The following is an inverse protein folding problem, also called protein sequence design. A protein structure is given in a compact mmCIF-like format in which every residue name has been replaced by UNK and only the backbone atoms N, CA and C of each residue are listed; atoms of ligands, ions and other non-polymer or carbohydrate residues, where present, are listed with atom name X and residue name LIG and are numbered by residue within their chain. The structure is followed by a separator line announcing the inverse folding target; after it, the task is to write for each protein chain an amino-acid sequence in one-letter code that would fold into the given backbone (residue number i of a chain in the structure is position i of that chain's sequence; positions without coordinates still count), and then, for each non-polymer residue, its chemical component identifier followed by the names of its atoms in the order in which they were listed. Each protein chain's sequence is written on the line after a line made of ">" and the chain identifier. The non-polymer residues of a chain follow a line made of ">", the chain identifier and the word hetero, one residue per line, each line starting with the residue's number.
data_IF_250003806170
#
_entry.id   IF_250003806170
#
_cell.length_a   1.000
_cell.length_b   1.000
_cell.length_c   1.000
_cell.angle_alpha   90.00
_cell.angle_beta   90.00
_cell.angle_gamma   90.00
#
_symmetry.space_group_name_H-M   'P 1'
#
loop_
_entity.id
_entity.type
_entity.pdbx_description
1 polymer ?
#
# COMPACT_ATOMS: atom_id res chain seq x y z
N UNK A 1 -9.62 -0.52 11.69
CA UNK A 1 -9.12 -1.73 10.95
C UNK A 1 -9.78 -1.84 9.80
N UNK A 2 -8.17 -2.07 8.37
CA UNK A 2 -8.62 -2.32 7.08
C UNK A 2 -8.66 -3.80 7.36
N UNK A 3 -9.59 -4.74 7.04
CA UNK A 3 -9.84 -6.24 6.86
C UNK A 3 -9.40 -6.34 5.84
N UNK A 4 -8.01 -7.28 5.15
CA UNK A 4 -7.19 -7.37 4.38
C UNK A 4 -8.11 -8.99 3.86
N UNK A 5 -8.39 -9.33 2.26
CA UNK A 5 -7.99 -10.53 2.20
C UNK A 5 -7.23 -11.62 2.43
N UNK A 6 -7.55 -12.80 3.24
CA UNK A 6 -6.71 -13.65 3.92
C UNK A 6 -7.03 -14.69 2.65
N UNK A 7 -5.67 -15.03 1.95
CA UNK A 7 -5.79 -15.70 0.88
C UNK A 7 -4.86 -16.99 2.41
N UNK A 8 -5.26 -17.97 2.30
CA UNK A 8 -4.87 -19.50 2.22
C UNK A 8 -4.78 -20.58 1.20
N UNK A 9 -3.46 -20.72 1.71
CA UNK A 9 -3.62 -21.93 0.71
C UNK A 9 -3.51 -23.46 1.94
N UNK A 10 -4.48 -24.31 1.81
CA UNK A 10 -4.49 -25.79 2.25
C UNK A 10 -4.85 -27.08 1.55
N UNK A 11 -3.83 -27.70 1.68
CA UNK A 11 -4.07 -29.04 1.45
C UNK A 11 -5.11 -29.70 2.58
N UNK A 12 -5.93 -29.64 1.97
CA UNK A 12 -7.23 -29.83 2.50
C UNK A 12 -8.41 -29.38 3.17
N UNK A 13 -8.22 -27.89 3.99
CA UNK A 13 -9.07 -27.34 4.84
C UNK A 13 -10.99 -27.78 4.20
N UNK A 14 -12.02 -27.54 4.82
CA UNK A 14 -12.75 -27.19 4.60
C UNK A 14 -13.43 -26.03 4.68
N UNK A 15 -13.76 -25.21 3.73
CA UNK A 15 -13.96 -23.96 3.76
C UNK A 15 -14.11 -23.50 5.12
N UNK A 16 -14.32 -21.91 4.99
CA UNK A 16 -14.54 -21.62 6.65
C UNK A 16 -15.72 -21.76 6.71
N UNK A 17 -16.45 -21.70 7.82
CA UNK A 17 -17.71 -21.68 8.02
C UNK A 17 -18.54 -20.36 8.30
N UNK A 18 -19.86 -20.18 7.56
CA UNK A 18 -20.28 -18.78 7.44
C UNK A 18 -20.71 -18.35 8.39
N UNK A 19 -21.30 -19.01 8.85
CA UNK A 19 -22.03 -18.40 10.22
C UNK A 19 -20.49 -18.16 11.33
N UNK A 20 -19.89 -18.96 11.41
CA UNK A 20 -18.66 -18.78 12.61
C UNK A 20 -18.00 -17.28 11.63
N UNK A 21 -18.13 -16.88 10.47
CA UNK A 21 -17.01 -16.03 10.13
C UNK A 21 -17.97 -14.84 10.69
N UNK A 22 -19.55 -14.94 10.07
CA UNK A 22 -20.32 -13.72 10.62
C UNK A 22 -20.09 -13.37 11.93
N UNK A 23 -20.05 -14.30 12.99
CA UNK A 23 -19.79 -14.39 14.27
C UNK A 23 -19.28 -13.61 14.95
N UNK A 24 -17.52 -13.98 14.46
CA UNK A 24 -16.46 -13.55 14.52
C UNK A 24 -16.43 -11.73 13.82
N UNK A 25 -16.95 -11.42 12.77
CA UNK A 25 -16.75 -10.11 12.04
C UNK A 25 -17.47 -9.29 13.59
N UNK A 26 -18.70 -9.82 13.82
CA UNK A 26 -19.77 -9.56 14.71
C UNK A 26 -19.17 -8.74 15.80
N UNK A 27 -18.26 -9.95 16.36
CA UNK A 27 -17.31 -9.89 17.71
C UNK A 27 -16.58 -8.39 17.86
N UNK A 28 -15.71 -8.90 16.32
CA UNK A 28 -14.67 -7.94 16.35
C UNK A 28 -14.85 -6.75 16.12
N UNK A 29 -16.25 -6.36 15.37
CA UNK A 29 -17.41 -5.04 14.97
C UNK A 29 -16.83 -4.57 13.71
N UNK A 30 -16.36 -5.49 13.27
CA UNK A 30 -16.02 -5.44 11.77
C UNK A 30 -17.39 -5.41 10.41
N UNK A 31 -17.55 -4.25 10.03
CA UNK A 31 -18.73 -4.17 9.55
C UNK A 31 -19.16 -4.88 8.01
N UNK A 32 -17.93 -5.02 7.37
CA UNK A 32 -17.82 -6.45 5.97
C UNK A 32 -16.51 -6.66 5.68
N UNK A 33 -16.70 -7.69 5.07
CA UNK A 33 -15.37 -8.42 4.59
C UNK A 33 -15.79 -9.01 3.20
N UNK A 34 -14.89 -9.49 2.36
CA UNK A 34 -14.67 -10.08 1.21
C UNK A 34 -13.58 -11.42 1.84
N UNK A 35 -14.04 -12.51 1.54
CA UNK A 35 -12.71 -13.50 1.48
C UNK A 35 -12.94 -14.34 0.42
N UNK A 36 -11.71 -14.92 0.25
CA UNK A 36 -11.38 -15.41 -0.81
C UNK A 36 -10.26 -16.39 -0.95
N UNK A 37 -10.30 -17.63 -1.19
CA UNK A 37 -9.57 -18.76 -0.98
C UNK A 37 -9.18 -19.32 -2.65
N UNK A 38 -7.70 -19.48 -2.90
CA UNK A 38 -7.68 -20.01 -4.23
C UNK A 38 -6.66 -20.96 -4.29
N UNK A 39 -6.37 -21.98 -5.12
CA UNK A 39 -5.34 -22.95 -5.27
C UNK A 39 -4.66 -22.51 -6.62
N UNK A 40 -3.55 -23.39 -7.11
CA UNK A 40 -3.00 -23.26 -8.04
C UNK A 40 -3.69 -22.91 -9.44
N UNK A 41 -4.82 -23.38 -9.62
CA UNK A 41 -5.74 -23.50 -11.07
C UNK A 41 -6.91 -22.57 -10.81
N UNK A 42 -7.60 -22.84 -9.50
CA UNK A 42 -9.37 -21.85 -9.50
C UNK A 42 -9.52 -21.54 -8.09
N UNK A 43 -10.49 -20.89 -7.76
CA UNK A 43 -10.97 -19.67 -6.42
C UNK A 43 -11.91 -21.45 -6.02
N UNK A 44 -11.34 -21.78 -4.78
CA UNK A 44 -11.69 -22.68 -3.82
C UNK A 44 -13.10 -22.01 -3.13
N UNK A 45 -12.87 -20.48 -2.33
CA UNK A 45 -14.00 -20.18 -1.86
C UNK A 45 -13.64 -18.73 -2.47
N UNK A 46 -14.98 -17.91 -2.56
CA UNK A 46 -15.16 -16.56 -2.51
C UNK A 46 -16.51 -16.23 -2.20
N UNK A 47 -16.46 -15.12 -1.07
CA UNK A 47 -17.73 -14.98 -0.47
C UNK A 47 -17.45 -13.31 0.67
N UNK A 48 -18.70 -12.67 0.17
CA UNK A 48 -19.19 -11.42 1.02
C UNK A 48 -19.71 -11.44 2.07
N UNK A 49 -19.18 -10.85 3.26
CA UNK A 49 -19.95 -10.36 3.91
C UNK A 49 -20.70 -9.16 4.78
N UNK A 50 -21.57 -9.14 5.59
CA UNK A 50 -21.60 -7.87 6.16
C UNK A 50 -21.93 -6.79 4.80
N UNK A 51 -21.48 -5.01 5.41
CA UNK A 51 -21.78 -4.41 4.46
C UNK A 51 -20.46 -3.44 4.13
N UNK A 52 -20.54 -2.39 2.93
CA UNK A 52 -19.46 -1.82 2.50
C UNK A 52 -19.75 -0.89 3.17
N UNK A 53 -20.97 -0.26 2.84
CA UNK A 53 -21.33 0.83 3.83
C UNK A 53 -22.61 0.85 4.85
N UNK A 54 -22.51 0.87 6.19
CA UNK A 54 -23.21 0.57 7.17
C UNK A 54 -24.61 2.31 7.11
N UNK A 55 -24.00 3.14 6.26
CA UNK A 55 -24.71 4.65 6.44
C UNK A 55 -25.93 4.06 5.18
N UNK A 56 -25.63 3.64 3.98
CA UNK A 56 -26.69 3.18 3.03
C UNK A 56 -27.16 1.95 2.82
N UNK A 57 -26.48 1.08 4.15
CA UNK A 57 -26.75 -0.65 4.26
C UNK A 57 -26.33 -1.54 2.62
N UNK A 58 -25.46 -0.76 2.50
CA UNK A 58 -25.18 -1.40 0.96
C UNK A 58 -24.48 -2.70 1.15
N UNK A 59 -24.85 -3.81 0.49
CA UNK A 59 -23.96 -5.06 0.59
C UNK A 59 -22.61 -5.04 0.64
N UNK A 60 -21.65 -5.38 1.06
CA UNK A 60 -20.32 -6.08 0.54
C UNK A 60 -20.90 -7.30 -0.73
N UNK A 61 -19.63 -6.86 -1.93
CA UNK A 61 -19.97 -7.74 -3.04
C UNK A 61 -18.78 -8.18 -3.38
N UNK A 62 -18.06 -9.86 -3.64
CA UNK A 62 -16.94 -9.93 -3.44
C UNK A 62 -16.31 -9.84 -5.34
N UNK A 63 -17.34 -9.48 -5.88
CA UNK A 63 -16.88 -8.96 -7.66
C UNK A 63 -16.70 -7.81 -7.41
N UNK A 64 -17.30 -6.81 -6.52
CA UNK A 64 -16.90 -5.51 -6.98
C UNK A 64 -16.60 -4.37 -6.05
N UNK A 65 -16.48 -5.10 -4.79
CA UNK A 65 -16.03 -4.31 -3.85
C UNK A 65 -14.75 -3.99 -3.49
N UNK A 66 -14.44 -2.43 -3.67
CA UNK A 66 -12.81 -2.52 -4.10
C UNK A 66 -12.58 -1.84 -2.74
N UNK A 67 -11.50 -2.11 -2.04
CA UNK A 67 -10.68 -2.10 -0.82
C UNK A 67 -9.38 -1.47 -1.19
N UNK A 68 -8.66 -0.43 -0.67
CA UNK A 68 -7.28 -0.14 -0.67
C UNK A 68 -6.29 -1.18 0.15
N UNK A 69 -5.63 -1.62 -1.05
CA UNK A 69 -4.31 -2.16 -0.33
C UNK A 69 -3.38 -1.80 0.40
N UNK A 70 -3.47 -0.77 0.38
CA UNK A 70 -2.43 -0.08 1.85
C UNK A 70 -0.85 -1.10 1.52
N UNK A 71 -0.77 -1.51 2.54
CA UNK A 71 1.17 -1.88 2.33
C UNK A 71 1.11 -3.61 1.06
N UNK A 72 0.26 -4.35 0.97
CA UNK A 72 -0.09 -5.24 0.01
C UNK A 72 0.24 -4.63 -1.08
N UNK A 73 0.34 -3.30 -1.67
CA UNK A 73 0.77 -2.75 -2.80
C UNK A 73 2.30 -2.63 -2.90
N UNK A 74 3.38 -3.07 -1.89
CA UNK A 74 4.59 -2.99 -2.34
C UNK A 74 5.59 -4.06 -2.82
N UNK A 75 4.17 -5.35 -2.43
CA UNK A 75 4.63 -6.38 -3.52
C UNK A 75 4.12 -6.25 -4.71
N UNK A 76 3.50 -5.47 -5.69
CA UNK A 76 3.61 -4.74 -6.74
C UNK A 76 4.63 -3.75 -7.33
N UNK A 77 5.58 -3.32 -6.31
CA UNK A 77 6.60 -2.48 -6.36
C UNK A 77 7.62 -3.36 -6.63
N UNK A 78 7.90 -4.65 -5.51
CA UNK A 78 8.95 -5.63 -5.57
C UNK A 78 8.58 -6.44 -7.06
N UNK A 79 7.76 -6.56 -7.74
CA UNK A 79 7.57 -7.57 -8.79
C UNK A 79 8.33 -6.79 -9.89
N UNK A 80 7.99 -5.13 -10.04
CA UNK A 80 8.21 -4.24 -11.29
C UNK A 80 9.47 -3.99 -10.80
N UNK A 81 10.40 -4.11 -9.77
CA UNK A 81 12.16 -4.31 -9.62
C UNK A 81 12.52 -5.68 -10.08
N UNK A 82 11.80 -6.70 -9.61
CA UNK A 82 12.08 -7.87 -10.44
C UNK A 82 12.23 -8.40 -11.67
N UNK A 83 11.05 -7.75 -12.46
CA UNK A 83 10.65 -7.38 -14.10
C UNK A 83 11.71 -6.86 -14.39
N UNK A 84 12.40 -5.66 -14.20
CA UNK A 84 13.25 -4.81 -14.71
C UNK A 84 14.69 -5.86 -14.09
N UNK A 85 14.94 -6.38 -13.26
CA UNK A 85 16.05 -7.02 -12.68
C UNK A 85 16.44 -8.16 -13.87
N UNK A 86 15.23 -8.68 -14.21
CA UNK A 86 15.53 -10.00 -15.02
C UNK A 86 15.66 -9.61 -16.60
N UNK A 87 15.21 -8.50 -17.04
CA UNK A 87 15.75 -7.57 -18.13
C UNK A 87 17.14 -7.05 -18.26
N UNK A 88 17.59 -7.26 -17.07
CA UNK A 88 18.94 -6.68 -16.61
C UNK A 88 19.10 -5.20 -16.67
N UNK A 89 18.05 -4.46 -16.90
CA UNK A 89 17.98 -3.23 -16.70
C UNK A 89 17.83 -2.63 -15.52
N UNK A 90 17.92 -3.61 -14.20
CA UNK A 90 18.27 -2.81 -12.75
C UNK A 90 19.17 -4.26 -12.19
N UNK A 91 19.89 -3.53 -11.28
CA UNK A 91 20.49 -4.43 -10.53
C UNK A 91 20.28 -4.39 -8.56
N UNK A 92 19.90 -5.73 -8.18
CA UNK A 92 19.52 -5.07 -6.77
C UNK A 92 20.79 -4.10 -6.08
N UNK A 93 21.81 -4.43 -6.06
CA UNK A 93 23.48 -4.06 -5.52
C UNK A 93 23.63 -2.82 -6.10
N UNK A 94 23.58 -2.36 -6.93
CA UNK A 94 23.76 -1.46 -7.45
C UNK A 94 22.72 0.05 -6.80
N UNK A 95 23.86 1.37 -6.54
CA UNK A 95 23.30 2.37 -5.64
C UNK A 95 22.24 2.95 -6.59
N UNK A 96 20.80 3.27 -5.84
CA UNK A 96 19.83 3.98 -6.79
C UNK A 96 20.06 5.30 -7.69
N UNK A 97 21.12 5.68 -6.88
CA UNK A 97 21.55 6.76 -7.48
C UNK A 97 22.37 7.15 -9.34
N UNK A 98 22.67 5.87 -9.10
CA UNK A 98 22.95 4.91 -11.07
C UNK A 98 21.41 5.74 -11.63
N UNK A 99 20.36 5.21 -11.24
CA UNK A 99 19.04 5.19 -11.78
C UNK A 99 18.63 6.22 -12.08
N UNK A 100 18.59 7.08 -10.81
CA UNK A 100 17.81 8.46 -10.45
C UNK A 100 18.09 9.34 -11.36
N UNK A 101 19.69 9.38 -11.93
CA UNK A 101 20.18 10.29 -12.96
C UNK A 101 20.05 11.79 -12.54
N UNK A 102 19.96 12.18 -11.38
CA UNK A 102 19.37 13.71 -11.16
C UNK A 102 20.21 13.85 -10.28
N UNK A 103 21.46 14.82 -10.47
CA UNK A 103 23.25 15.02 -9.59
C UNK A 103 22.60 16.62 -8.60
N UNK A 104 21.54 17.10 -8.43
CA UNK A 104 21.21 17.89 -7.68
C UNK A 104 20.40 17.50 -6.80
N UNK A 105 19.96 15.89 -6.68
CA UNK A 105 18.91 15.44 -5.73
C UNK A 105 19.61 14.05 -5.61
N UNK A 106 20.63 13.89 -4.97
CA UNK A 106 20.94 12.63 -4.22
C UNK A 106 20.56 12.53 -3.20
N UNK A 107 20.51 10.39 -3.24
CA UNK A 107 20.10 10.09 -1.98
C UNK A 107 21.22 9.48 -1.00
N UNK A 108 21.70 10.00 -0.01
CA UNK A 108 22.74 9.50 0.80
C UNK A 108 22.32 9.41 2.46
N UNK A 109 22.90 8.46 2.86
CA UNK A 109 22.64 8.44 4.45
C UNK A 109 23.65 9.19 5.22
N UNK A 110 23.18 10.41 5.93
CA UNK A 110 23.77 11.33 6.20
C UNK A 110 25.07 10.93 7.40
N UNK A 111 24.49 10.26 8.26
CA UNK A 111 25.92 9.10 9.01
C UNK A 111 26.41 8.60 8.13
N UNK A 112 26.33 7.58 7.24
CA UNK A 112 27.22 6.54 6.87
C UNK A 112 27.16 6.72 4.88
N UNK A 113 27.81 8.10 4.46
CA UNK A 113 27.56 8.68 3.13
C UNK A 113 28.19 7.96 2.38
N UNK A 114 29.42 6.93 2.49
CA UNK A 114 29.79 6.04 1.92
C UNK A 114 28.84 4.90 1.37
N UNK A 115 28.03 4.50 2.09
CA UNK A 115 27.36 3.23 1.87
C UNK A 115 26.20 3.46 0.92
N UNK A 116 26.16 2.78 0.20
CA UNK A 116 25.21 3.00 -1.35
C UNK A 116 23.74 2.07 -0.28
N UNK A 117 22.84 3.11 -1.34
CA UNK A 117 21.42 2.60 -0.83
C UNK A 117 21.27 1.95 -2.13
N UNK A 118 20.97 1.20 -2.07
CA UNK A 118 20.55 -0.35 -3.03
C UNK A 118 18.95 -0.85 -3.02
N UNK A 119 18.34 -1.20 -4.13
CA UNK A 119 16.94 -1.82 -4.15
C UNK A 119 17.08 -3.26 -3.63
N UNK A 120 17.87 -3.43 -2.90
CA UNK A 120 17.71 -4.71 -2.44
C UNK A 120 17.31 -4.17 -0.93
N UNK A 121 18.09 -3.50 -0.26
CA UNK A 121 17.96 -2.50 1.17
C UNK A 121 16.83 -1.26 0.86
N UNK A 122 16.09 -1.17 0.01
CA UNK A 122 15.00 -0.39 0.25
C UNK A 122 14.07 -1.24 0.09
N UNK A 123 13.63 -2.61 -0.63
CA UNK A 123 12.64 -4.02 -0.91
C UNK A 123 13.11 -4.68 0.41
N UNK A 124 14.48 -5.05 1.22
CA UNK A 124 14.07 -5.24 2.35
C UNK A 124 13.97 -4.77 3.81
N UNK A 125 13.84 -3.54 3.73
CA UNK A 125 13.28 -1.78 4.20
C UNK A 125 14.75 -1.78 5.91
N UNK A 126 16.01 -2.40 4.58
CA UNK A 126 17.33 -2.18 5.49
C UNK A 126 18.03 -1.04 5.27
N UNK A 127 17.39 -0.24 4.47
CA UNK A 127 18.34 1.35 3.83
C UNK A 127 18.61 1.99 5.23
N UNK A 128 18.17 1.96 6.64
CA UNK A 128 18.47 2.74 7.78
C UNK A 128 17.52 3.89 7.86
N UNK A 129 16.19 4.13 7.24
CA UNK A 129 15.17 5.44 6.61
C UNK A 129 14.74 5.36 7.84
N UNK A 130 14.63 6.75 8.75
CA UNK A 130 13.30 6.91 9.93
C UNK A 130 11.92 7.38 9.20
N UNK A 131 11.66 7.68 8.27
CA UNK A 131 10.48 8.38 7.78
C UNK A 131 9.79 7.73 7.65
N UNK A 132 8.55 8.41 8.62
CA UNK A 132 7.38 7.49 8.15
C UNK A 132 6.17 8.24 7.71
N UNK A 133 6.30 9.40 6.61
CA UNK A 133 5.77 9.93 5.82
C UNK A 133 4.94 9.04 4.87
N UNK A 134 3.73 8.82 4.71
CA UNK A 134 3.18 8.52 3.52
C UNK A 134 3.54 8.55 1.88
N UNK A 135 4.54 8.80 1.68
CA UNK A 135 4.68 9.48 0.71
C UNK A 135 3.92 8.51 -0.63
N UNK A 136 3.72 7.32 -0.43
CA UNK A 136 2.90 6.53 -0.95
C UNK A 136 1.35 7.03 -0.84
N UNK A 137 0.96 8.12 -0.77
CA UNK A 137 -0.38 7.92 -0.28
C UNK A 137 -1.39 8.06 -1.43
N UNK A 138 -1.91 6.85 -1.29
CA UNK A 138 -3.04 6.20 -2.56
C UNK A 138 -4.09 6.30 -1.99
N UNK A 139 -4.37 7.51 -0.84
CA UNK A 139 -5.20 8.02 -0.14
C UNK A 139 -5.76 9.17 -0.50
N UNK A 140 -5.24 9.98 -1.53
CA UNK A 140 -5.24 10.99 -1.83
C UNK A 140 -6.18 11.14 -2.50
N UNK A 141 -7.44 12.19 -2.36
CA UNK A 141 -8.43 12.69 -3.72
C UNK A 141 -7.86 13.61 -4.47
N UNK A 142 -8.48 13.84 -5.64
CA UNK A 142 -8.35 15.35 -6.34
C UNK A 142 -8.17 16.72 -6.11
N UNK A 143 -8.54 16.47 -5.31
CA UNK A 143 -8.44 18.16 -4.36
C UNK A 143 -7.38 18.46 -2.78
N UNK A 144 -6.59 17.19 -2.62
CA UNK A 144 -5.63 16.80 -1.68
C UNK A 144 -4.09 17.89 -2.46
N UNK A 145 -3.41 18.85 -1.95
CA UNK A 145 -2.55 19.27 -2.27
C UNK A 145 -1.39 18.33 -2.53
N UNK A 146 -0.84 17.41 -1.74
CA UNK A 146 -0.30 16.20 -2.04
C UNK A 146 -0.51 15.34 -3.85
N UNK A 147 -1.63 15.68 -3.88
CA UNK A 147 -2.32 14.75 -5.17
C UNK A 147 -1.55 14.76 -6.29
N UNK A 148 -1.26 15.89 -6.56
CA UNK A 148 0.24 16.88 -7.83
C UNK A 148 1.40 16.65 -7.94
N UNK A 149 1.75 15.97 -6.95
CA UNK A 149 3.17 16.16 -6.33
C UNK A 149 3.58 14.92 -6.95
N UNK A 150 4.87 14.83 -7.79
CA UNK A 150 5.42 14.18 -8.62
C UNK A 150 5.74 12.92 -7.51
N UNK A 151 6.30 11.44 -7.82
CA UNK A 151 6.74 10.69 -6.77
C UNK A 151 8.27 10.93 -6.86
N UNK A 152 8.92 11.63 -7.10
CA UNK A 152 10.42 12.22 -7.34
C UNK A 152 10.60 13.48 -6.23
N UNK A 153 9.54 14.34 -6.08
CA UNK A 153 9.18 15.45 -5.10
C UNK A 153 9.50 14.99 -3.49
N UNK A 154 8.00 13.98 -3.66
CA UNK A 154 7.64 13.17 -2.26
C UNK A 154 8.82 12.57 -1.66
N UNK A 155 9.49 11.91 -2.74
CA UNK A 155 10.97 11.10 -2.29
C UNK A 155 11.84 12.25 -1.67
N UNK A 156 12.25 13.27 -2.36
CA UNK A 156 13.14 13.79 -2.39
C UNK A 156 12.98 14.90 -1.13
N UNK A 157 11.73 15.53 -0.76
CA UNK A 157 11.24 15.92 0.39
C UNK A 157 11.83 15.67 1.78
N UNK A 158 12.01 14.50 1.93
CA UNK A 158 12.15 13.81 2.82
C UNK A 158 13.58 12.81 3.00
N UNK A 159 14.47 12.77 1.74
CA UNK A 159 15.53 12.34 1.50
C UNK A 159 16.34 12.91 1.45
N UNK A 160 15.91 14.01 1.09
CA UNK A 160 16.90 15.45 1.70
C UNK A 160 17.81 15.24 3.12
N UNK A 161 19.16 15.46 3.02
CA UNK A 161 20.09 14.75 4.21
C UNK A 161 19.74 15.40 5.37
N UNK A 162 18.34 15.21 5.42
CA UNK A 162 17.98 15.85 7.11
C UNK A 162 18.57 14.63 7.90
N UNK A 163 19.59 14.92 8.92
CA UNK A 163 19.83 13.60 9.61
C UNK A 163 18.95 12.83 10.45
N UNK A 164 18.05 13.28 10.95
CA UNK A 164 16.64 13.16 11.77
C UNK A 164 15.77 12.15 11.19
N UNK A 165 16.19 12.29 9.68
CA UNK A 165 15.23 11.23 8.55
C UNK A 165 15.91 10.00 8.73
N UNK A 166 17.01 9.48 9.21
CA UNK A 166 17.58 8.17 9.02
C UNK A 166 18.13 7.71 10.65
N UNK A 167 17.97 6.68 10.27
CA UNK A 167 18.64 5.90 11.66
C UNK A 167 20.08 5.85 11.91
N UNK A 168 20.98 6.33 12.85
CA UNK A 168 22.45 6.39 12.85
C UNK A 168 22.95 4.77 12.60
N UNK A 169 22.29 3.99 11.85
CA UNK A 169 23.05 2.97 11.75
C UNK A 169 23.30 2.40 10.34
N UNK A 170 24.57 1.66 10.06
CA UNK A 170 24.64 1.45 8.55
C UNK A 170 23.75 1.11 7.94
N UNK A 171 23.81 1.53 6.55
CA UNK A 171 22.21 0.75 5.67
C UNK A 171 23.11 -0.78 5.36
N UNK A 172 21.64 -1.68 5.81
CA UNK A 172 21.88 -3.13 5.36
C UNK A 172 22.17 -3.84 7.07
N UNK A 173 22.24 -2.82 7.81
CA UNK A 173 22.63 -3.54 9.62
C UNK A 173 21.59 -3.58 10.43
N UNK A 174 20.24 -2.99 10.11
CA UNK A 174 19.41 -2.94 10.77
C UNK A 174 17.84 -3.43 9.94
N UNK A 175 16.71 -4.09 9.88
CA UNK A 175 15.45 -3.92 9.48
C UNK A 175 14.56 -3.09 9.97
N UNK A 176 14.08 -2.10 9.21
CA UNK A 176 13.11 -1.00 9.65
C UNK A 176 12.36 -0.17 8.82
N UNK A 177 10.79 -0.47 8.93
CA UNK A 177 10.09 -0.38 7.96
C UNK A 177 9.56 0.90 7.65
N UNK A 178 9.79 1.44 6.79
CA UNK A 178 9.63 2.35 5.77
C UNK A 178 9.24 2.67 4.62
N UNK A 179 7.74 3.17 4.15
CA UNK A 179 7.26 3.66 2.87
C UNK A 179 8.18 4.15 2.12
N UNK A 180 8.85 5.37 2.60
CA UNK A 180 9.66 5.77 1.91
C UNK A 180 10.78 5.16 1.03
N UNK A 181 11.23 4.22 2.09
CA UNK A 181 11.81 2.90 0.73
C UNK A 181 11.58 2.70 -0.23
N UNK A 182 10.11 2.08 -0.20
CA UNK A 182 9.51 1.24 -0.89
C UNK A 182 9.11 2.43 -2.25
N UNK A 183 8.71 3.81 -1.48
CA UNK A 183 8.25 4.82 -2.69
C UNK A 183 9.38 5.00 -3.93
N UNK A 184 10.88 5.20 -3.00
CA UNK A 184 11.64 5.32 -3.58
C UNK A 184 12.39 4.04 -4.83
N UNK A 185 11.65 2.78 -4.32
CA UNK A 185 12.35 1.95 -5.29
C UNK A 185 11.19 2.12 -6.40
N UNK A 186 9.76 2.68 -6.05
CA UNK A 186 9.10 2.53 -7.07
C UNK A 186 9.41 3.61 -8.36
N UNK A 187 10.23 4.73 -7.66
CA UNK A 187 10.99 6.07 -8.32
C UNK A 187 12.10 5.69 -9.37
N UNK A 188 12.92 4.51 -8.81
CA UNK A 188 13.74 3.37 -9.26
C UNK A 188 13.26 3.17 -10.83
N UNK A 189 11.72 2.39 -10.55
CA UNK A 189 11.00 1.66 -11.31
C UNK A 189 10.36 2.78 -12.24
N UNK A 190 10.38 4.33 -12.08
CA UNK A 190 9.84 4.94 -13.56
C UNK A 190 11.14 5.37 -14.25
N UNK A 191 12.38 5.78 -13.77
CA UNK A 191 13.48 6.22 -13.98
C UNK A 191 13.66 5.03 -15.41
N UNK A 192 14.01 4.00 -14.60
CA UNK A 192 14.14 2.76 -15.42
C UNK A 192 13.71 2.51 -16.42
N UNK A 193 12.29 2.53 -16.28
CA UNK A 193 11.21 1.84 -17.34
C UNK A 193 11.05 3.34 -18.42
N UNK A 194 11.04 4.67 -17.93
CA UNK A 194 10.63 5.57 -19.05
C UNK A 194 9.54 5.72 -19.06
N UNK A 195 8.62 5.78 -18.12
CA UNK A 195 7.40 5.89 -18.07
C UNK A 195 6.82 6.04 -16.51
N UNK A 196 5.72 6.22 -16.36
CA UNK A 196 5.59 6.52 -14.84
C UNK A 196 5.08 4.79 -14.06
N UNK A 197 5.08 5.06 -12.95
CA UNK A 197 5.42 4.02 -12.15
C UNK A 197 3.52 3.48 -12.27
N UNK A 198 3.12 4.11 -12.17
CA UNK A 198 1.36 3.56 -12.69
C UNK A 198 1.35 3.23 -13.76
N UNK A 199 1.89 3.64 -14.57
CA UNK A 199 1.39 2.87 -16.24
C UNK A 199 1.94 1.65 -16.27
N UNK A 200 3.50 1.39 -15.51
CA UNK A 200 4.07 0.51 -14.91
C UNK A 200 3.61 -0.95 -14.34
N UNK A 201 2.32 -0.45 -13.41
CA UNK A 201 1.67 -1.36 -12.49
C UNK A 201 0.74 -1.78 -14.14
N UNK A 202 0.11 -1.01 -14.36
CA UNK A 202 -0.99 -0.77 -15.28
C UNK A 202 -0.64 -2.02 -16.61
N UNK A 203 0.35 -1.55 -17.33
CA UNK A 203 0.51 -2.44 -18.62
C UNK A 203 1.82 -3.15 -18.25
N UNK A 204 2.85 -3.72 -17.41
CA UNK A 204 3.34 -4.62 -17.40
C UNK A 204 2.86 -5.51 -16.61
N UNK A 205 2.28 -5.67 -15.71
CA UNK A 205 1.58 -6.39 -14.21
C UNK A 205 0.33 -7.08 -14.46
N UNK A 206 -0.87 -5.95 -14.33
CA UNK A 206 -2.38 -5.71 -14.12
C UNK A 206 -2.98 -6.64 -15.13
N UNK A 207 -2.81 -5.67 -16.57
CA UNK A 207 -3.37 -6.05 -17.77
C UNK A 207 -2.75 -7.77 -18.83
N UNK A 208 -1.30 -7.91 -18.07
CA UNK A 208 -0.82 -9.28 -18.80
C UNK A 208 -1.37 -10.28 -17.79
N UNK A 209 -1.65 -9.77 -16.27
CA UNK A 209 -2.82 -11.18 -15.43
C UNK A 209 -4.21 -10.74 -15.71
N UNK A 210 -4.58 -9.97 -16.99
CA UNK A 210 -6.32 -10.30 -17.14
C UNK A 210 -6.98 -9.64 -16.36
N UNK A 211 -5.98 -8.45 -15.31
CA UNK A 211 -7.32 -7.76 -14.15
C UNK A 211 -8.38 -6.34 -14.88
N UNK A 212 -9.32 -6.64 -14.62
CA UNK A 212 -9.77 -5.15 -15.25
C UNK A 212 -9.44 -3.90 -14.74
N UNK A 213 -9.19 -3.02 -15.27
CA UNK A 213 -8.58 -1.80 -14.76
C UNK A 213 -9.80 -1.25 -14.69
N UNK A 214 -10.95 -0.93 -15.33
CA UNK A 214 -11.98 -0.63 -14.70
C UNK A 214 -12.77 -1.14 -13.38
N UNK A 215 -11.97 -1.67 -12.87
CA UNK A 215 -12.43 -2.04 -11.40
C UNK A 215 -11.36 -2.30 -10.41
N UNK A 216 -10.09 -2.02 -10.62
CA UNK A 216 -8.77 -1.61 -10.18
C UNK A 216 -8.38 -0.50 -10.27
N UNK A 217 -7.21 -0.15 -9.50
CA UNK A 217 -6.75 1.07 -9.88
C UNK A 217 -5.37 1.28 -8.44
N UNK A 218 -4.69 2.33 -8.78
CA UNK A 218 -3.17 3.02 -7.87
C UNK A 218 -3.45 3.96 -7.52
N UNK A 219 -4.48 4.70 -7.97
CA UNK A 219 -4.89 6.18 -6.61
C UNK A 219 -6.19 6.00 -6.71
N UNK A 220 -6.72 6.00 -5.28
CA UNK A 220 -8.31 6.19 -5.14
C UNK A 220 -8.58 7.61 -5.70
N UNK A 221 -7.76 8.40 -6.01
CA UNK A 221 -8.71 9.71 -7.13
C UNK A 221 -9.17 9.59 -8.34
N UNK A 222 -8.04 8.30 -8.95
CA UNK A 222 -8.78 8.02 -10.46
C UNK A 222 -10.08 6.67 -11.01
N UNK A 223 -10.60 6.81 -9.52
CA UNK A 223 -11.95 6.57 -9.27
C UNK A 223 -12.88 7.28 -9.80
N UNK A 224 -13.82 7.24 -11.08
CA UNK A 224 -14.96 8.33 -11.11
C UNK A 224 -15.99 8.05 -10.86
N UNK A 225 -16.65 6.42 -10.62
CA UNK A 225 -17.65 5.90 -9.93
C UNK A 225 -16.89 5.21 -8.30
N UNK A 226 -17.58 6.03 -7.20
CA UNK A 226 -16.97 5.64 -5.74
C UNK A 226 -18.14 4.68 -4.52
N UNK A 227 -19.16 4.00 -5.54
CA UNK A 227 -19.85 3.41 -4.94
C UNK A 227 -19.56 1.89 -4.60
N UNK A 228 -18.38 1.72 -5.53
CA UNK A 228 -18.16 0.16 -4.97
C UNK A 228 -16.77 0.28 -4.14
N UNK A 229 -16.39 1.58 -4.03
CA UNK A 229 -15.47 1.95 -3.02
C UNK A 229 -16.06 1.58 -1.14
N UNK A 230 -15.42 0.57 -1.04
CA UNK A 230 -15.69 0.05 0.49
C UNK A 230 -15.36 1.03 1.30
N UNK A 231 -16.30 1.87 2.50
CA UNK A 231 -16.18 2.66 3.50
C UNK A 231 -15.39 2.63 4.31
N UNK A 232 -14.49 3.36 4.57
CA UNK A 232 -13.55 3.04 5.73
C UNK A 232 -13.99 3.55 7.46
N UNK A 233 -13.80 2.40 8.13
CA UNK A 233 -14.51 2.25 9.81
C UNK A 233 -13.08 2.38 10.83
N UNK A 234 -13.06 3.05 11.55
CA UNK A 234 -12.12 2.87 12.62
C UNK A 234 -13.23 2.51 14.14
N UNK A 235 -12.61 2.11 14.60
CA UNK A 235 -12.94 1.71 16.09
C UNK A 235 -11.54 2.31 16.92
N UNK A 236 -11.87 3.33 16.96
CA UNK A 236 -11.25 3.78 18.13
C UNK A 236 -11.10 3.81 19.49
N UNK A 237 -9.95 3.31 20.48
CA UNK A 237 -10.78 3.47 21.78
C UNK A 237 -9.92 4.07 22.50
N UNK A 238 -9.04 5.67 21.76
CA UNK A 238 -8.71 6.45 22.09
C UNK A 238 -8.86 7.48 21.12
N UNK A 239 -9.36 9.19 21.40
CA UNK A 239 -9.24 9.83 20.10
C UNK A 239 -8.01 10.77 20.06
N UNK A 240 -7.17 10.06 20.35
CA UNK A 240 -5.46 10.26 19.65
C UNK A 240 -5.23 9.63 18.82
N UNK A 241 -5.70 8.21 18.44
CA UNK A 241 -5.43 7.47 17.60
C UNK A 241 -6.46 8.08 16.11
N UNK A 242 -7.56 8.39 16.71
CA UNK A 242 -8.50 9.07 15.65
C UNK A 242 -7.84 10.02 14.82
N UNK A 243 -7.37 10.93 15.81
CA UNK A 243 -6.61 12.57 14.88
C UNK A 243 -5.63 11.99 14.13
N UNK A 244 -4.53 11.39 14.65
CA UNK A 244 -3.67 10.66 13.74
C UNK A 244 -4.04 10.68 12.55
N UNK A 245 -5.17 9.72 12.55
CA UNK A 245 -5.91 8.95 11.00
C UNK A 245 -6.84 9.97 10.30
N UNK A 246 -6.74 10.80 11.00
CA UNK A 246 -7.42 12.33 9.88
C UNK A 246 -6.82 13.32 9.55
N UNK A 247 -5.71 13.31 9.94
CA UNK A 247 -4.58 13.76 8.88
C UNK A 247 -3.92 12.87 8.34
N UNK A 248 -3.79 11.55 8.44
CA UNK A 248 -3.31 10.67 7.33
C UNK A 248 -4.45 10.35 6.31
N UNK A 249 -5.51 10.81 6.58
CA UNK A 249 -6.40 10.61 5.10
C UNK A 249 -7.50 11.62 5.81
N UNK A 250 -7.60 12.71 5.23
CA UNK A 250 -8.47 14.07 5.66
C UNK A 250 -9.87 13.88 5.22
N UNK A 251 -10.24 13.33 4.39
CA UNK A 251 -11.35 12.71 4.18
C UNK A 251 -11.81 11.30 4.18
N UNK A 252 -11.33 10.49 5.66
CA UNK A 252 -12.18 9.37 5.55
C UNK A 252 -13.44 9.47 6.15
N UNK A 253 -14.77 8.88 5.49
CA UNK A 253 -16.40 9.09 6.35
C UNK A 253 -15.66 8.67 7.70
N UNK A 254 -15.47 8.96 8.48
CA UNK A 254 -15.25 8.44 10.30
C UNK A 254 -16.65 8.57 10.53
N UNK A 255 -17.77 7.62 10.48
CA UNK A 255 -18.81 7.50 10.58
C UNK A 255 -19.48 7.09 12.06
N UNK A 256 -18.72 7.11 12.96
CA UNK A 256 -18.87 7.09 14.36
C UNK A 256 -17.57 6.83 15.14
N UNK A 257 -17.54 7.86 16.31
CA UNK A 257 -16.82 7.33 17.96
C UNK A 257 -18.26 6.64 18.51
N UNK A 258 -17.94 5.76 19.02
CA UNK A 258 -18.59 5.01 19.51
C UNK A 258 -18.74 5.59 20.81
N UNK A 259 -19.25 6.68 21.64
CA UNK A 259 -18.87 6.91 22.86
C UNK A 259 -20.04 6.61 23.89
N UNK A 260 -20.63 5.16 23.58
CA UNK A 260 -21.44 4.13 24.27
C UNK A 260 -21.61 2.41 24.06
N UNK A 261 -20.86 1.82 24.31
CA UNK A 261 -20.98 0.63 24.49
C UNK A 261 -22.39 0.38 25.34
N UNK A 262 -23.46 -0.56 24.47
CA UNK A 262 -23.66 -1.59 25.61
C UNK A 262 -23.47 -2.83 25.96
N UNK A 263 -22.68 -2.71 27.55
CA UNK A 263 -22.12 -3.77 27.66
C UNK A 263 -23.05 -5.20 27.34
#
# INVERSE_FOLDING_TARGET
>A
MVVFALIFTTNGATCPNRQSIEEFLKQVHIPGAVIVVVNATHTLYEQAFGYQSLLTKQPMNAERSIFPLGSISKTFIAIAVMQLVEQELADLDTDVNQYLAEPQRRIYHPHYPSHAITLRKLLSHSASIDVRPDVQNTNLRPDDDAYNESLADGCFRYLNPNPSNWIPKPPGSVIWYANLGAALAALVVERVANMSYIDYIEERILKPLGVDISKTGVRLADFENTEDLVKHYVYAFNTSFLEQWKKFIPHLNITQIADNLPT
#
